data_IF_090901643784
#
_entry.id   IF_090901643784
#
_cell.length_a   1.000
_cell.length_b   1.000
_cell.length_c   1.000
_cell.angle_alpha   90.00
_cell.angle_beta   90.00
_cell.angle_gamma   90.00
#
_symmetry.space_group_name_H-M   'P 1'
#
loop_
_entity.id
_entity.type
_entity.pdbx_description
1 polymer ?
#
# COMPACT_ATOMS: atom_id res chain seq x y z
N UNK A 1 9.04 7.66 -1.18
CA UNK A 1 7.97 7.29 -1.44
C UNK A 1 7.67 6.21 -0.20
N UNK A 2 6.81 6.26 1.05
CA UNK A 2 6.40 5.11 2.03
C UNK A 2 5.45 4.88 1.56
N UNK A 3 4.95 3.00 2.22
CA UNK A 3 3.55 2.51 1.99
C UNK A 3 3.21 1.91 3.26
N UNK A 4 2.37 2.09 4.08
CA UNK A 4 2.20 1.03 5.12
C UNK A 4 0.59 0.72 4.98
N UNK A 5 0.56 -1.06 4.65
CA UNK A 5 -0.47 -1.65 4.62
C UNK A 5 -1.01 -1.81 6.17
N UNK A 6 -1.69 -2.15 6.87
CA UNK A 6 -2.42 -2.81 8.21
C UNK A 6 -3.61 -3.55 8.22
N UNK A 7 -3.98 -4.57 8.71
CA UNK A 7 -5.39 -5.18 8.84
C UNK A 7 -5.57 -6.07 10.12
N UNK A 8 -6.70 -6.33 10.09
CA UNK A 8 -7.20 -7.57 11.27
C UNK A 8 -7.45 -9.00 10.35
N UNK A 9 -6.83 -9.91 10.97
CA UNK A 9 -6.51 -11.25 10.47
C UNK A 9 -7.95 -12.15 12.05
N UNK A 10 -8.60 -13.04 11.07
CA UNK A 10 -8.52 -14.27 11.96
C UNK A 10 -7.68 -15.06 13.14
N UNK A 11 -7.88 -15.51 14.04
CA UNK A 11 -6.95 -16.20 14.46
C UNK A 11 -6.60 -17.59 14.29
N UNK A 12 -5.99 -18.76 14.05
CA UNK A 12 -5.58 -19.76 14.11
C UNK A 12 -5.06 -20.38 15.59
N UNK A 13 -5.67 -20.71 16.19
CA UNK A 13 -5.58 -21.28 17.37
C UNK A 13 -4.60 -22.62 17.08
N UNK A 14 -3.04 -22.46 17.80
CA UNK A 14 -2.56 -24.13 17.81
C UNK A 14 -2.01 -23.79 16.55
N UNK A 15 -1.79 -23.08 15.68
CA UNK A 15 -0.53 -22.54 14.66
C UNK A 15 0.30 -21.74 14.90
N UNK A 16 1.38 -22.18 14.29
CA UNK A 16 3.05 -21.62 14.45
C UNK A 16 2.87 -20.14 13.59
N UNK A 17 1.91 -19.90 12.61
CA UNK A 17 1.83 -18.39 12.32
C UNK A 17 0.65 -17.29 13.10
N UNK A 18 -0.28 -18.17 13.93
CA UNK A 18 -1.17 -18.00 14.57
C UNK A 18 -1.69 -17.15 13.83
N UNK A 19 -1.91 -16.35 12.53
CA UNK A 19 -2.93 -15.55 11.71
C UNK A 19 -3.34 -16.35 10.59
N UNK A 20 -4.67 -16.31 9.70
CA UNK A 20 -5.46 -16.73 8.75
C UNK A 20 -5.52 -16.85 7.43
N UNK A 21 -4.77 -14.88 7.57
CA UNK A 21 -4.71 -14.32 6.22
C UNK A 21 -3.71 -13.58 6.48
N UNK A 22 -2.39 -13.85 5.33
CA UNK A 22 -1.53 -12.92 5.06
C UNK A 22 -1.70 -11.80 4.05
N UNK A 23 -1.73 -10.40 3.87
CA UNK A 23 -1.34 -9.59 2.63
C UNK A 23 0.28 -8.71 3.02
N UNK A 24 0.08 -8.50 1.68
CA UNK A 24 1.40 -7.79 1.59
C UNK A 24 1.30 -6.75 0.20
N UNK A 25 2.61 -5.97 0.20
CA UNK A 25 2.33 -4.75 -0.83
C UNK A 25 3.57 -5.54 -1.88
N UNK A 26 2.94 -5.55 -3.15
CA UNK A 26 3.80 -6.38 -4.12
C UNK A 26 4.98 -5.48 -4.23
N UNK A 27 5.72 -5.81 -4.92
CA UNK A 27 7.15 -5.18 -5.14
C UNK A 27 6.77 -4.60 -6.67
N UNK A 28 7.22 -2.84 -6.42
CA UNK A 28 6.49 -1.67 -7.42
C UNK A 28 7.30 -2.40 -8.83
N UNK A 29 6.96 -2.62 -9.80
CA UNK A 29 7.57 -2.90 -11.21
C UNK A 29 8.26 -1.90 -11.66
N UNK A 30 9.88 -2.50 -12.01
CA UNK A 30 10.86 -1.41 -12.43
C UNK A 30 10.48 0.18 -13.10
N UNK A 31 9.34 0.12 -14.22
CA UNK A 31 8.36 1.04 -14.73
C UNK A 31 8.39 1.98 -13.74
N UNK A 32 7.14 1.39 -12.52
CA UNK A 32 6.57 2.30 -11.74
C UNK A 32 7.78 2.74 -10.69
N UNK A 33 8.99 2.42 -10.65
CA UNK A 33 9.82 2.64 -10.22
C UNK A 33 10.70 3.67 -10.88
N UNK A 34 10.53 3.61 -11.45
CA UNK A 34 11.63 4.62 -12.69
C UNK A 34 10.85 6.18 -12.71
N UNK A 35 8.78 6.03 -13.14
CA UNK A 35 8.39 6.88 -13.17
C UNK A 35 7.96 7.65 -11.39
N UNK A 36 7.90 6.71 -10.35
CA UNK A 36 8.34 7.45 -9.28
C UNK A 36 9.81 8.56 -8.85
N UNK A 37 10.79 8.05 -9.41
CA UNK A 37 12.02 8.50 -8.71
C UNK A 37 12.66 7.74 -8.09
N UNK A 38 12.38 5.86 -7.89
CA UNK A 38 12.22 5.97 -6.47
C UNK A 38 12.93 4.53 -6.35
N UNK A 39 14.09 3.93 -5.78
CA UNK A 39 14.54 2.67 -5.70
C UNK A 39 14.08 1.94 -4.56
N UNK A 40 14.67 0.86 -4.80
CA UNK A 40 14.39 -0.24 -3.14
C UNK A 40 15.98 -0.09 -2.12
N UNK A 41 15.68 -0.48 -1.09
CA UNK A 41 16.87 0.06 -0.40
C UNK A 41 16.79 -1.89 0.79
N UNK A 42 18.12 -2.01 0.51
CA UNK A 42 18.84 -3.20 1.11
C UNK A 42 18.55 -2.95 2.90
N UNK A 43 18.42 -1.71 3.23
CA UNK A 43 18.42 -1.38 4.65
C UNK A 43 16.79 -1.33 5.10
N UNK A 44 16.00 -2.18 4.52
CA UNK A 44 14.65 -2.69 5.14
C UNK A 44 14.76 -4.15 5.04
N UNK A 45 13.73 -4.45 6.23
CA UNK A 45 13.82 -5.99 6.26
C UNK A 45 13.28 -6.78 5.30
N UNK A 46 13.56 -7.75 4.99
CA UNK A 46 13.13 -8.43 3.55
C UNK A 46 11.43 -8.51 3.81
N UNK A 47 11.27 -8.72 2.20
CA UNK A 47 9.59 -9.35 1.84
C UNK A 47 9.50 -9.96 2.80
N UNK A 48 9.52 -11.27 2.93
CA UNK A 48 9.28 -12.78 4.02
C UNK A 48 9.52 -12.29 5.26
N UNK A 49 10.25 -11.03 5.93
CA UNK A 49 10.24 -10.58 7.58
C UNK A 49 9.20 -9.53 7.51
N UNK A 50 9.20 -8.89 6.70
CA UNK A 50 8.32 -7.78 6.60
C UNK A 50 6.63 -8.18 6.72
N UNK A 51 6.28 -8.98 6.18
CA UNK A 51 4.92 -9.62 6.39
C UNK A 51 4.98 -11.21 7.07
N UNK A 52 5.55 -10.90 7.86
CA UNK A 52 5.34 -11.84 9.03
C UNK A 52 4.06 -11.70 9.97
N UNK A 53 3.80 -9.97 10.32
CA UNK A 53 2.79 -9.53 10.79
C UNK A 53 1.32 -9.20 10.28
N UNK A 54 0.35 -8.71 11.06
CA UNK A 54 -0.55 -7.96 10.34
C UNK A 54 -0.49 -6.31 9.93
N UNK A 55 0.84 -5.72 9.94
CA UNK A 55 1.51 -4.37 9.71
C UNK A 55 2.68 -4.57 8.66
N UNK A 56 2.66 -4.36 7.29
CA UNK A 56 3.59 -4.02 6.73
C UNK A 56 4.05 -2.60 6.33
N UNK A 57 5.07 -2.36 6.28
CA UNK A 57 5.71 -1.02 5.86
C UNK A 57 6.73 -0.89 4.80
N UNK A 58 6.64 -0.40 3.79
CA UNK A 58 7.50 -0.21 2.38
C UNK A 58 7.89 1.15 2.24
N UNK A 59 9.01 1.55 1.62
CA UNK A 59 10.14 2.55 1.74
C UNK A 59 10.39 2.62 0.57
N UNK A 60 10.56 2.94 -0.61
CA UNK A 60 11.08 3.74 -1.69
C UNK A 60 11.92 4.92 -1.67
N UNK A 61 13.47 4.22 -1.70
CA UNK A 61 14.13 5.91 -1.84
C UNK A 61 15.35 5.74 -2.76
N UNK A 62 15.27 7.09 -3.13
CA UNK A 62 15.82 7.56 -4.41
C UNK A 62 16.13 9.18 -4.46
N UNK A 63 17.08 9.82 -5.12
CA UNK A 63 17.22 11.17 -5.27
C UNK A 63 17.07 11.40 -6.79
N UNK A 64 16.35 10.53 -7.32
CA UNK A 64 16.08 10.63 -8.99
C UNK A 64 14.94 11.77 -8.98
N UNK A 65 14.95 12.16 -9.93
CA UNK A 65 14.00 12.84 -10.75
C UNK A 65 13.40 12.20 -11.40
N UNK A 66 11.87 11.93 -10.99
CA UNK A 66 11.53 10.53 -11.34
C UNK A 66 10.30 11.39 -12.81
N UNK A 67 9.90 10.91 -13.82
CA UNK A 67 9.30 11.07 -15.47
C UNK A 67 7.71 11.27 -14.78
N UNK A 68 7.03 11.52 -13.87
CA UNK A 68 5.88 12.08 -13.34
C UNK A 68 5.49 13.23 -14.72
N UNK A 69 4.93 12.52 -15.55
CA UNK A 69 4.15 13.54 -16.22
C UNK A 69 2.85 14.03 -15.95
N UNK A 70 2.06 15.52 -15.87
CA UNK A 70 1.15 14.97 -15.71
C UNK A 70 -0.02 13.83 -15.92
N UNK A 71 -0.31 13.31 -14.80
CA UNK A 71 -1.58 12.40 -15.18
C UNK A 71 -1.02 10.94 -14.65
N UNK A 72 0.70 11.08 -14.47
CA UNK A 72 1.43 9.62 -14.26
C UNK A 72 0.61 8.80 -13.07
N UNK A 73 0.78 7.77 -12.96
CA UNK A 73 0.00 6.78 -11.73
C UNK A 73 1.10 5.81 -11.23
N UNK A 74 1.53 5.82 -10.08
CA UNK A 74 2.45 4.86 -9.33
C UNK A 74 1.30 3.58 -8.58
N UNK A 75 0.91 2.38 -9.61
CA UNK A 75 0.41 1.18 -9.32
C UNK A 75 1.15 0.75 -8.23
N UNK A 76 -0.02 0.83 -6.74
CA UNK A 76 0.69 -0.05 -5.61
C UNK A 76 -0.66 -0.98 -5.50
N UNK A 77 -0.08 -2.55 -5.63
CA UNK A 77 -1.13 -3.74 -5.52
C UNK A 77 -0.58 -4.27 -4.01
N UNK A 78 -1.99 -4.28 -3.21
CA UNK A 78 -2.06 -5.29 -2.46
C UNK A 78 -2.53 -6.56 -3.13
N UNK A 79 -1.57 -7.51 -2.29
CA UNK A 79 -2.27 -8.70 -2.53
C UNK A 79 -2.20 -9.75 -1.29
N UNK A 80 -3.41 -10.40 -1.19
CA UNK A 80 -3.66 -11.51 -0.28
C UNK A 80 -2.63 -12.56 -0.69
N UNK A 81 -2.11 -13.54 0.26
CA UNK A 81 -1.52 -14.33 -0.12
C UNK A 81 -2.14 -15.80 0.11
N UNK A 82 -2.29 -16.93 -0.21
CA UNK A 82 -2.84 -17.91 -0.09
C UNK A 82 -2.82 -18.51 1.28
N UNK A 83 -4.31 -18.69 1.43
CA UNK A 83 -4.48 -19.07 3.19
C UNK A 83 -3.77 -19.86 3.80
N UNK A 84 -3.71 -19.73 4.47
CA UNK A 84 -3.29 -20.89 5.63
C UNK A 84 -3.99 -22.21 6.25
N UNK A 85 -4.72 -22.86 5.16
CA UNK A 85 -5.10 -23.89 6.04
C UNK A 85 -6.94 -23.84 5.38
N UNK A 86 -7.86 -24.05 6.05
CA UNK A 86 -9.50 -23.91 5.25
C UNK A 86 -9.18 -22.77 5.21
N UNK A 87 -9.56 -22.67 3.39
CA UNK A 87 -10.10 -21.05 2.77
C UNK A 87 -10.94 -20.63 3.67
N UNK A 88 -10.68 -19.20 3.76
CA UNK A 88 -11.51 -17.79 4.03
C UNK A 88 -12.12 -17.56 3.26
N UNK A 89 -13.76 -17.42 2.72
CA UNK A 89 -14.07 -16.50 1.73
C UNK A 89 -14.67 -15.15 2.70
N UNK A 90 -14.82 -14.85 3.52
CA UNK A 90 -14.94 -13.65 3.69
C UNK A 90 -13.69 -12.65 3.22
N UNK A 91 -14.39 -11.16 3.44
CA UNK A 91 -13.51 -10.36 3.23
C UNK A 91 -12.38 -9.93 3.79
N UNK A 92 -11.46 -9.27 4.18
CA UNK A 92 -10.11 -9.23 5.01
C UNK A 92 -10.02 -7.37 4.70
N UNK A 93 -10.74 -6.55 5.79
CA UNK A 93 -10.65 -4.93 5.74
C UNK A 93 -9.30 -4.93 6.07
N UNK A 94 -8.55 -3.61 5.51
CA UNK A 94 -7.80 -3.10 5.41
C UNK A 94 -7.23 -1.69 5.05
N UNK A 95 -6.50 -0.95 5.94
CA UNK A 95 -6.27 0.37 5.74
C UNK A 95 -4.69 0.66 5.18
N UNK A 96 -4.84 1.82 3.81
CA UNK A 96 -3.45 1.73 3.58
C UNK A 96 -2.84 2.81 3.74
N UNK A 97 -1.93 3.36 4.16
CA UNK A 97 -1.40 4.85 3.83
C UNK A 97 -0.31 5.12 3.02
N UNK A 98 -0.46 6.29 2.10
CA UNK A 98 0.92 5.86 1.18
C UNK A 98 1.13 7.63 1.63
N UNK A 99 2.82 7.82 1.29
CA UNK A 99 3.21 9.00 1.84
C UNK A 99 4.42 8.81 0.57
N UNK A 100 4.28 10.52 -0.02
CA UNK A 100 5.13 10.89 -1.23
C UNK A 100 5.97 12.23 -0.58
N UNK A 101 6.84 11.86 -0.56
CA UNK A 101 7.98 13.32 -0.06
C UNK A 101 8.50 13.48 -1.71
N UNK A 102 8.29 14.35 -1.69
CA UNK A 102 9.00 15.37 -2.87
C UNK A 102 9.27 16.99 -2.58
N UNK A 103 10.50 17.40 -3.12
CA UNK A 103 11.66 18.87 -2.86
C UNK A 103 10.59 19.59 -3.67
N UNK A 104 10.09 20.46 -2.96
CA UNK A 104 9.32 21.68 -3.59
C UNK A 104 7.64 21.78 -3.28
N UNK A 105 7.05 20.46 -3.15
CA UNK A 105 5.63 19.96 -3.17
C UNK A 105 4.84 21.04 -2.92
N UNK A 106 5.32 22.46 -2.21
CA UNK A 106 4.35 23.31 -1.99
C UNK A 106 3.39 24.00 -3.34
N UNK A 107 3.72 23.99 -4.55
CA UNK A 107 3.01 24.19 -5.13
C UNK A 107 2.31 22.74 -6.04
N UNK A 108 2.77 22.00 -5.74
CA UNK A 108 2.24 20.19 -6.16
C UNK A 108 0.89 20.54 -5.08
N UNK A 109 0.70 20.71 -4.24
CA UNK A 109 -0.02 20.40 -3.56
C UNK A 109 -1.63 21.41 -3.38
N UNK A 110 -1.47 22.88 -4.22
CA UNK A 110 -2.42 23.27 -4.46
C UNK A 110 -3.17 22.80 -5.87
N UNK A 111 -2.12 22.09 -6.70
CA UNK A 111 -2.95 21.92 -8.02
C UNK A 111 -3.46 19.96 -7.53
N UNK A 112 -2.81 19.67 -6.85
CA UNK A 112 -3.53 18.29 -6.71
C UNK A 112 -5.06 18.63 -5.53
N UNK A 113 -5.21 19.20 -4.90
CA UNK A 113 -6.16 19.88 -3.88
C UNK A 113 -7.33 19.92 -5.31
N UNK A 114 -7.21 20.80 -6.26
CA UNK A 114 -7.57 21.21 -7.37
C UNK A 114 -8.82 19.90 -7.93
N UNK A 115 -7.83 18.95 -8.23
CA UNK A 115 -8.00 17.48 -8.71
C UNK A 115 -8.96 16.08 -7.90
N UNK A 116 -8.92 16.44 -6.03
CA UNK A 116 -9.42 15.78 -5.24
C UNK A 116 -10.84 16.32 -4.57
N UNK A 117 -10.76 17.22 -5.42
CA UNK A 117 -12.42 18.11 -4.68
C UNK A 117 -13.74 16.87 -5.55
N UNK A 118 -13.37 16.06 -6.73
CA UNK A 118 -14.58 15.13 -6.60
C UNK A 118 -14.33 13.91 -5.32
N UNK A 119 -15.40 14.34 -4.49
CA UNK A 119 -16.21 13.87 -3.48
C UNK A 119 -16.70 12.38 -3.95
N UNK A 120 -15.78 11.25 -3.75
CA UNK A 120 -17.15 10.18 -3.89
C UNK A 120 -18.27 10.24 -3.14
N UNK A 121 -19.37 10.57 -4.10
CA UNK A 121 -20.89 9.92 -3.42
C UNK A 121 -20.77 8.84 -2.62
N UNK A 122 -20.67 9.04 -1.13
CA UNK A 122 -21.02 7.90 -0.42
C UNK A 122 -22.55 7.71 -0.61
N UNK A 123 -23.55 7.00 -0.89
CA UNK A 123 -24.97 6.64 -1.04
C UNK A 123 -25.15 6.08 0.41
N UNK A 124 -25.14 6.72 1.48
CA UNK A 124 -26.05 6.38 2.82
C UNK A 124 -27.30 6.07 2.81
N UNK A 125 -27.43 4.54 2.85
CA UNK A 125 -29.10 4.19 2.86
C UNK A 125 -29.41 4.26 4.02
N UNK A 126 -30.20 5.36 4.12
CA UNK A 126 -31.04 5.18 6.04
C UNK A 126 -32.41 4.61 5.67
N UNK A 127 -32.23 3.39 6.45
CA UNK A 127 -33.28 2.39 6.50
C UNK A 127 -33.75 2.99 7.41
N UNK A 128 -35.35 3.04 7.14
CA UNK A 128 -36.57 3.62 8.03
C UNK A 128 -37.35 2.54 7.31
#
# INVERSE_FOLDING_TARGET
MRATLAWFTPIRPGHLAYRAVKLKIASLQPDSLEIAGVGTSTSQPSNSQSESGTIVHRRWRDARIGVIANGASIPLQVQREKDQGTPIDEAIPFGLAVTIEMPGAAQIYQQVRANIQVQPRTFVRVQG
#
